data_IF_496810067257
#
_entry.id   IF_496810067257
#
_cell.length_a   1.000
_cell.length_b   1.000
_cell.length_c   1.000
_cell.angle_alpha   90.00
_cell.angle_beta   90.00
_cell.angle_gamma   90.00
#
_symmetry.space_group_name_H-M   'P 1'
#
loop_
_entity.id
_entity.type
_entity.pdbx_description
1 polymer ?
#
# COMPACT_ATOMS: atom_id res chain seq x y z
N UNK A 1 -4.54 -0.66 13.29
CA UNK A 1 -3.35 0.52 11.88
C UNK A 1 -2.82 0.51 11.39
N UNK A 2 -2.78 1.07 10.42
CA UNK A 2 -1.90 0.76 9.62
C UNK A 2 -0.70 1.67 9.35
N UNK A 3 0.42 1.65 8.31
CA UNK A 3 1.38 2.75 8.48
C UNK A 3 1.79 2.79 6.79
N UNK A 4 2.04 4.58 6.87
CA UNK A 4 2.49 4.51 5.58
C UNK A 4 3.76 4.87 4.99
N UNK A 5 4.54 4.37 4.16
CA UNK A 5 6.02 3.67 3.81
C UNK A 5 6.60 3.98 2.41
N UNK A 6 7.63 4.84 2.55
CA UNK A 6 8.20 5.55 1.56
C UNK A 6 9.59 4.71 1.50
N UNK A 7 10.06 3.93 0.16
CA UNK A 7 11.39 3.62 0.33
C UNK A 7 12.05 3.93 -1.71
N UNK A 8 12.96 4.27 -1.11
CA UNK A 8 14.04 4.75 -2.32
C UNK A 8 15.25 3.63 -2.92
N UNK A 9 14.42 2.49 -2.95
CA UNK A 9 15.25 1.12 -3.65
C UNK A 9 15.02 0.42 -2.30
N UNK A 10 15.52 -1.11 -2.74
CA UNK A 10 15.60 -2.14 -1.76
C UNK A 10 16.33 -1.66 -0.40
N UNK A 11 15.97 -1.76 0.68
CA UNK A 11 16.72 -1.77 1.83
C UNK A 11 16.79 -0.68 2.97
N UNK A 12 15.84 0.45 2.06
CA UNK A 12 15.63 1.91 2.31
C UNK A 12 13.90 1.92 2.78
N UNK A 13 13.30 1.33 3.30
CA UNK A 13 11.80 1.41 3.78
C UNK A 13 12.06 2.25 5.15
N UNK A 14 11.35 3.34 5.32
CA UNK A 14 10.75 4.18 6.43
C UNK A 14 9.29 4.34 6.59
N UNK A 15 9.03 4.11 8.21
CA UNK A 15 7.33 4.49 7.93
C UNK A 15 7.58 5.99 8.26
N UNK A 16 6.73 6.22 7.69
CA UNK A 16 6.89 8.08 7.53
C UNK A 16 5.21 8.70 8.51
N UNK A 17 4.42 7.61 8.45
CA UNK A 17 3.40 8.06 9.51
C UNK A 17 2.36 7.36 10.04
N UNK A 18 1.45 7.06 10.65
CA UNK A 18 0.43 6.19 10.89
C UNK A 18 -1.06 6.18 10.72
N UNK A 19 -1.31 7.19 10.15
CA UNK A 19 -2.51 7.42 9.87
C UNK A 19 -3.56 6.24 8.80
N UNK A 20 -3.03 6.14 8.52
CA UNK A 20 -3.43 4.81 7.48
C UNK A 20 -4.08 4.14 8.56
N UNK A 21 -5.54 3.67 8.20
CA UNK A 21 -6.44 3.13 8.54
C UNK A 21 -6.65 1.32 7.84
N UNK A 22 -6.58 0.44 8.51
CA UNK A 22 -6.81 -0.73 8.37
C UNK A 22 -8.07 -1.10 8.56
N UNK A 23 -8.93 -2.85 8.01
CA UNK A 23 -9.64 -3.08 8.27
C UNK A 23 -9.26 -4.70 7.37
N UNK A 24 -9.16 -5.75 8.27
CA UNK A 24 -9.15 -7.57 7.81
C UNK A 24 -9.94 -8.34 8.29
N UNK A 25 -10.68 -9.08 7.43
CA UNK A 25 -11.49 -10.62 7.32
C UNK A 25 -10.99 -11.66 7.17
N UNK A 26 -10.21 -12.39 7.40
CA UNK A 26 -9.84 -13.77 7.01
C UNK A 26 -11.20 -14.82 6.99
N UNK A 27 -12.00 -15.24 6.30
CA UNK A 27 -13.16 -16.45 6.31
C UNK A 27 -12.78 -16.93 5.25
N UNK A 28 -13.20 -18.29 5.00
CA UNK A 28 -13.21 -18.98 3.77
C UNK A 28 -12.14 -19.14 2.65
N UNK A 29 -10.67 -18.93 3.42
CA UNK A 29 -9.37 -19.84 3.47
C UNK A 29 -8.57 -18.37 2.22
N UNK A 30 -9.84 -17.18 2.86
CA UNK A 30 -9.52 -15.71 1.83
C UNK A 30 -9.17 -14.51 2.95
N UNK A 31 -8.49 -14.02 2.42
CA UNK A 31 -8.07 -12.90 3.23
C UNK A 31 -8.95 -11.56 2.86
N UNK A 32 -9.85 -10.52 3.11
CA UNK A 32 -10.78 -9.58 2.75
C UNK A 32 -9.87 -8.45 3.90
N UNK A 33 -9.06 -7.35 2.99
CA UNK A 33 -8.37 -5.93 3.17
C UNK A 33 -8.40 -5.00 2.90
N UNK A 34 -9.52 -4.02 3.57
CA UNK A 34 -9.50 -2.37 2.86
C UNK A 34 -8.19 -2.07 4.01
N UNK A 35 -7.64 -1.09 3.00
CA UNK A 35 -6.69 -0.18 3.38
C UNK A 35 -7.00 1.57 3.18
N UNK A 36 -7.13 2.00 4.07
CA UNK A 36 -7.73 3.38 3.75
C UNK A 36 -6.59 4.54 4.29
N UNK A 37 -6.67 5.62 3.18
CA UNK A 37 -5.97 6.91 3.60
C UNK A 37 -6.37 7.89 2.98
N UNK A 38 -6.31 9.18 3.72
CA UNK A 38 -7.05 10.30 2.61
C UNK A 38 -6.02 10.78 1.73
N UNK A 39 -6.44 10.93 0.71
CA UNK A 39 -5.69 11.60 -0.97
C UNK A 39 -4.72 12.24 -0.77
N UNK A 40 -4.66 13.38 -0.12
CA UNK A 40 -3.42 14.18 0.19
C UNK A 40 -3.01 14.54 1.65
N UNK A 41 -1.72 13.71 2.22
CA UNK A 41 -1.20 13.87 3.32
C UNK A 41 -0.31 15.30 3.77
N UNK A 42 -0.77 16.43 4.28
CA UNK A 42 0.01 17.78 4.17
C UNK A 42 1.75 17.31 5.36
N UNK A 43 0.96 16.46 6.18
CA UNK A 43 2.12 16.23 7.30
C UNK A 43 3.04 14.98 6.53
N UNK A 44 2.97 14.54 5.05
CA UNK A 44 4.10 13.55 4.86
C UNK A 44 3.86 14.07 3.34
N UNK A 45 4.81 15.03 2.88
CA UNK A 45 5.17 15.45 1.29
C UNK A 45 5.58 14.22 0.71
N UNK A 46 6.51 13.56 0.96
CA UNK A 46 7.26 12.83 0.10
C UNK A 46 6.46 11.72 -0.04
N UNK A 47 5.40 10.81 0.05
CA UNK A 47 4.32 10.12 -0.13
C UNK A 47 3.23 10.86 -1.28
N UNK A 48 2.91 9.92 -2.00
CA UNK A 48 1.66 9.73 -3.19
C UNK A 48 0.90 10.89 -3.00
N UNK A 49 0.61 12.14 -2.89
CA UNK A 49 -0.42 12.71 -3.20
C UNK A 49 -1.44 12.85 -4.66
N UNK A 50 -2.81 11.44 -3.68
CA UNK A 50 -3.27 11.53 -5.08
C UNK A 50 -5.21 12.71 -4.66
N UNK A 51 -5.37 12.83 -5.98
CA UNK A 51 -6.38 13.49 -6.50
C UNK A 51 -7.73 12.46 -7.65
N UNK A 52 -8.94 13.22 -7.42
CA UNK A 52 -9.87 12.87 -8.15
C UNK A 52 -9.33 12.93 -9.65
N UNK A 53 -9.55 12.05 -10.44
CA UNK A 53 -8.71 11.89 -12.37
C UNK A 53 -7.65 12.06 -12.38
N UNK A 54 -6.58 11.67 -11.15
CA UNK A 54 -5.59 11.63 -11.31
C UNK A 54 -4.99 9.88 -12.15
N UNK A 55 -4.30 9.63 -12.91
CA UNK A 55 -3.27 9.21 -13.51
C UNK A 55 -1.90 8.20 -12.69
N UNK A 56 -1.83 7.14 -11.97
CA UNK A 56 -1.06 6.99 -11.35
C UNK A 56 -0.75 5.60 -11.79
N UNK A 57 0.09 4.98 -10.98
CA UNK A 57 0.61 3.62 -10.90
C UNK A 57 0.53 3.20 -9.35
N UNK A 58 0.34 1.46 -9.60
CA UNK A 58 0.30 0.82 -8.54
C UNK A 58 0.54 -0.83 -8.30
N UNK A 59 0.38 -1.41 -6.92
CA UNK A 59 1.58 -2.21 -7.23
C UNK A 59 0.94 -3.12 -5.73
N UNK A 60 1.19 -4.50 -5.69
CA UNK A 60 0.66 -5.08 -4.35
C UNK A 60 1.94 -5.90 -4.12
N UNK A 61 2.16 -6.26 -2.90
CA UNK A 61 3.03 -7.24 -2.67
C UNK A 61 2.69 -8.16 -1.67
N UNK A 62 2.27 -9.25 -1.11
CA UNK A 62 1.30 -10.12 -0.06
C UNK A 62 2.51 -11.42 0.07
N UNK A 63 2.83 -11.29 1.44
CA UNK A 63 3.33 -12.12 2.33
C UNK A 63 2.49 -13.36 2.89
N UNK A 64 2.80 -14.64 2.57
CA UNK A 64 2.34 -15.53 3.18
C UNK A 64 2.95 -16.01 4.41
N UNK A 65 2.60 -15.62 5.46
CA UNK A 65 3.11 -15.99 6.93
C UNK A 65 3.50 -16.98 7.57
N UNK A 66 2.60 -18.06 7.17
CA UNK A 66 2.79 -19.71 7.02
C UNK A 66 3.58 -20.06 6.29
N UNK A 67 4.04 -19.65 4.77
CA UNK A 67 5.26 -19.91 4.44
C UNK A 67 6.71 -19.31 4.96
N UNK A 68 6.80 -18.49 5.67
CA UNK A 68 7.60 -17.65 6.42
C UNK A 68 8.52 -16.43 5.55
N UNK A 69 7.30 -15.76 5.02
CA UNK A 69 7.46 -14.99 3.80
C UNK A 69 7.59 -13.91 4.52
N UNK A 70 8.74 -12.98 4.81
CA UNK A 70 8.77 -11.34 5.27
C UNK A 70 10.04 -10.55 4.34
N UNK A 71 9.77 -9.47 4.76
CA UNK A 71 11.31 -8.08 3.92
C UNK A 71 10.73 -8.35 2.80
N UNK A 72 12.15 -8.79 1.96
CA UNK A 72 12.04 -9.02 0.50
C UNK A 72 11.76 -10.07 -0.03
N UNK A 73 11.17 -11.13 1.01
CA UNK A 73 10.52 -12.21 0.70
C UNK A 73 9.24 -12.18 0.09
N UNK A 74 8.48 -12.42 -0.45
CA UNK A 74 7.18 -12.21 -0.87
C UNK A 74 6.64 -12.41 -2.65
N UNK A 75 5.65 -12.42 -2.99
CA UNK A 75 4.45 -12.82 -4.38
C UNK A 75 4.76 -10.70 -4.07
N UNK A 76 4.62 -10.67 -5.42
CA UNK A 76 4.03 -9.23 -5.96
C UNK A 76 3.40 -9.15 -7.36
N UNK A 77 2.64 -7.86 -7.61
CA UNK A 77 2.12 -7.95 -8.82
C UNK A 77 2.89 -7.71 -10.35
N UNK A 78 4.49 -7.91 -9.70
CA UNK A 78 5.11 -7.80 -11.18
C UNK A 78 5.46 -6.39 -11.48
N UNK A 79 5.18 -5.69 -12.38
CA UNK A 79 5.55 -3.94 -12.93
C UNK A 79 4.27 -3.53 -12.25
N UNK A 80 4.25 -2.15 -11.94
CA UNK A 80 3.53 -1.16 -12.01
C UNK A 80 2.32 -1.02 -12.85
N UNK A 81 0.96 -1.45 -12.50
CA UNK A 81 -0.24 -1.27 -12.82
C UNK A 81 -1.16 0.01 -12.91
N UNK A 82 -1.94 0.45 -14.53
CA UNK A 82 -2.42 1.70 -13.94
C UNK A 82 -2.90 1.72 -13.27
N UNK A 83 -3.55 2.80 -12.77
CA UNK A 83 -4.91 2.95 -11.59
C UNK A 83 -5.32 4.79 -11.85
N UNK A 84 -6.23 4.88 -12.30
CA UNK A 84 -6.88 6.49 -12.41
C UNK A 84 -7.85 6.03 -10.83
N UNK A 85 -7.84 7.06 -10.01
CA UNK A 85 -8.45 7.92 -9.08
C UNK A 85 -10.16 7.94 -10.06
N UNK A 86 -11.30 7.59 -9.82
CA UNK A 86 -12.23 8.65 -10.44
C UNK A 86 -12.19 9.91 -10.84
N UNK A 87 -12.65 10.05 -11.68
CA UNK A 87 -13.50 11.88 -11.69
C UNK A 87 -14.49 11.96 -10.72
N UNK A 88 -14.82 13.21 -10.14
CA UNK A 88 -15.99 13.41 -9.57
C UNK A 88 -17.11 13.56 -10.75
#
# INVERSE_FOLDING_TARGET
>A
MGYQVVAQGPGSSQIVDKTVRTRAKWANGRWSVVIARTFKSVDSPNVIQLEPGQRSRFGIAIWEGGQQERGGLKAYSGDWLPLEIAGQ
#
